data_IF_222119433208
#
_entry.id   IF_222119433208
#
_cell.length_a   1.000
_cell.length_b   1.000
_cell.length_c   1.000
_cell.angle_alpha   90.00
_cell.angle_beta   90.00
_cell.angle_gamma   90.00
#
_symmetry.space_group_name_H-M   'P 1'
#
loop_
_entity.id
_entity.type
_entity.pdbx_description
1 polymer ?
#
# COMPACT_ATOMS: atom_id res chain seq x y z
N UNK A 1 32.85 73.11 -15.13
CA UNK A 1 31.76 72.77 -16.35
C UNK A 1 31.19 71.74 -15.80
N UNK A 2 29.75 72.16 -15.30
CA UNK A 2 28.29 71.13 -14.76
C UNK A 2 27.59 71.18 -16.94
N UNK A 3 26.88 70.88 -17.13
CA UNK A 3 26.26 69.91 -17.13
C UNK A 3 25.50 68.85 -18.31
N UNK A 4 24.98 67.82 -18.26
CA UNK A 4 23.64 67.76 -18.49
C UNK A 4 22.86 66.48 -17.77
N UNK A 5 22.00 66.33 -16.59
CA UNK A 5 20.34 66.56 -16.97
C UNK A 5 19.58 65.56 -17.81
N UNK A 6 18.68 64.95 -17.57
CA UNK A 6 17.53 64.88 -16.47
C UNK A 6 16.75 63.69 -16.65
N UNK A 7 16.65 62.92 -15.12
CA UNK A 7 15.18 62.79 -14.67
C UNK A 7 13.95 62.58 -14.71
N UNK A 8 13.21 62.26 -14.48
CA UNK A 8 12.64 61.28 -13.74
C UNK A 8 11.04 60.36 -13.97
N UNK A 9 10.80 59.58 -13.20
CA UNK A 9 9.65 59.68 -12.22
C UNK A 9 8.91 57.80 -12.72
N UNK A 10 8.04 57.14 -11.68
CA UNK A 10 7.13 57.77 -10.47
C UNK A 10 7.42 56.77 -9.66
N UNK A 11 7.14 57.42 -8.25
CA UNK A 11 7.18 56.85 -7.16
C UNK A 11 5.44 56.15 -6.43
N UNK A 12 5.27 55.46 -5.49
CA UNK A 12 4.74 55.19 -4.72
C UNK A 12 5.13 53.89 -3.90
N UNK A 13 5.47 54.28 -3.01
CA UNK A 13 5.27 54.90 -1.67
C UNK A 13 4.38 53.97 -0.40
N UNK A 14 4.15 53.43 0.78
CA UNK A 14 5.26 53.99 1.73
C UNK A 14 4.99 52.97 2.91
N UNK A 15 5.57 52.60 4.36
CA UNK A 15 6.09 53.18 5.31
C UNK A 15 6.63 52.12 6.06
N UNK A 16 7.66 52.42 6.56
CA UNK A 16 8.58 52.14 8.23
C UNK A 16 7.64 52.87 9.57
N UNK A 17 7.91 52.35 10.42
CA UNK A 17 7.62 52.51 11.45
C UNK A 17 7.00 51.15 12.39
N UNK A 18 7.90 50.97 13.54
CA UNK A 18 8.34 51.36 14.50
C UNK A 18 8.71 50.24 15.62
N UNK A 19 9.68 49.83 16.41
CA UNK A 19 9.47 49.39 17.55
C UNK A 19 8.91 50.13 18.70
N UNK A 20 7.62 49.26 19.86
CA UNK A 20 7.96 49.18 21.14
C UNK A 20 7.22 47.84 21.29
N UNK A 21 7.66 46.97 23.08
CA UNK A 21 7.13 46.80 23.66
C UNK A 21 6.31 45.31 23.93
N UNK A 22 6.39 43.96 24.19
CA UNK A 22 6.02 43.76 25.51
C UNK A 22 4.21 43.16 24.69
N UNK A 23 4.53 41.86 24.78
CA UNK A 23 3.99 41.12 25.75
C UNK A 23 4.24 39.89 25.18
N UNK A 24 5.05 38.80 26.15
CA UNK A 24 5.07 37.82 26.72
C UNK A 24 3.57 37.07 26.75
N UNK A 25 3.00 36.04 25.47
CA UNK A 25 2.27 35.32 25.85
C UNK A 25 2.40 34.24 26.32
N UNK A 26 2.82 34.12 27.62
CA UNK A 26 3.35 32.74 27.93
C UNK A 26 1.85 32.27 27.86
N UNK A 27 1.80 31.40 27.17
CA UNK A 27 0.88 29.95 27.57
C UNK A 27 0.64 29.80 28.37
N UNK A 28 0.14 30.04 29.71
CA UNK A 28 -0.37 29.65 30.31
C UNK A 28 -1.13 28.39 30.15
N UNK A 29 -1.34 27.07 31.05
CA UNK A 29 -1.86 26.25 31.30
C UNK A 29 -2.95 26.34 31.13
N UNK A 30 -3.56 25.68 30.66
CA UNK A 30 -5.34 25.14 30.26
C UNK A 30 -5.83 23.95 30.38
N UNK A 31 -4.83 23.30 32.37
CA UNK A 31 -5.90 22.36 32.79
C UNK A 31 -6.82 23.03 33.17
N UNK A 32 -8.13 21.97 32.82
CA UNK A 32 -9.00 21.38 33.12
C UNK A 32 -10.03 21.48 32.08
N UNK A 33 -10.33 19.87 31.85
CA UNK A 33 -11.61 19.28 31.44
C UNK A 33 -11.21 18.18 30.78
N UNK A 34 -10.74 17.07 30.97
CA UNK A 34 -10.63 15.78 30.56
C UNK A 34 -9.54 15.43 29.43
N UNK A 35 -8.30 16.82 29.45
CA UNK A 35 -7.42 16.91 27.84
C UNK A 35 -6.89 15.88 28.49
N UNK A 36 -6.32 14.65 26.92
CA UNK A 36 -5.60 13.51 27.31
C UNK A 36 -4.22 14.70 26.85
N UNK A 37 -3.40 14.53 27.75
CA UNK A 37 -1.66 14.66 27.33
C UNK A 37 -1.27 14.04 26.34
N UNK A 38 -1.59 14.21 25.04
CA UNK A 38 -1.39 13.71 23.67
C UNK A 38 0.56 13.26 23.54
N UNK A 39 1.17 14.00 23.72
CA UNK A 39 2.71 13.99 23.73
C UNK A 39 3.99 14.42 25.00
N UNK A 40 5.06 13.99 25.27
CA UNK A 40 5.60 14.16 25.90
C UNK A 40 6.47 15.65 26.21
N UNK A 41 6.38 16.27 25.04
CA UNK A 41 6.63 17.84 24.76
C UNK A 41 6.56 18.43 23.24
N UNK A 42 7.30 19.72 23.08
CA UNK A 42 7.17 20.08 21.65
C UNK A 42 7.91 19.22 20.71
N UNK A 43 8.91 18.52 20.94
CA UNK A 43 10.14 17.97 20.36
C UNK A 43 8.86 16.59 19.78
N UNK A 44 7.89 15.83 20.21
CA UNK A 44 7.38 14.71 19.82
C UNK A 44 6.13 15.29 18.88
N UNK A 45 5.75 16.45 19.15
CA UNK A 45 4.20 16.92 18.72
C UNK A 45 4.79 17.50 17.26
N UNK A 46 6.10 18.03 17.09
CA UNK A 46 6.73 18.35 16.05
C UNK A 46 6.67 17.00 14.85
N UNK A 47 7.63 16.26 15.09
CA UNK A 47 7.92 14.47 14.93
C UNK A 47 6.85 14.09 14.68
N UNK A 48 5.25 14.35 15.11
CA UNK A 48 3.95 13.81 14.81
C UNK A 48 3.29 14.51 13.48
N UNK A 49 3.78 15.98 13.74
CA UNK A 49 3.11 16.34 13.05
C UNK A 49 3.73 16.54 11.44
N UNK A 50 5.31 16.86 11.42
CA UNK A 50 6.03 17.07 10.35
C UNK A 50 6.16 15.84 9.68
N UNK A 51 6.16 14.51 10.36
CA UNK A 51 6.85 12.94 9.93
C UNK A 51 5.67 12.39 9.74
N UNK A 52 5.05 12.29 10.67
CA UNK A 52 3.82 11.14 10.71
C UNK A 52 2.54 11.26 10.64
N UNK A 53 2.23 12.30 10.38
CA UNK A 53 0.53 12.97 10.09
C UNK A 53 0.42 12.39 8.40
N UNK A 54 1.49 12.61 7.80
CA UNK A 54 1.83 12.42 5.81
C UNK A 54 1.68 11.12 5.49
N UNK A 55 1.71 10.30 6.67
CA UNK A 55 2.60 8.82 6.40
C UNK A 55 1.13 8.04 6.19
N UNK A 56 1.39 7.08 5.13
CA UNK A 56 0.40 6.02 5.62
C UNK A 56 0.37 4.90 6.36
N UNK A 57 -0.78 4.34 6.22
CA UNK A 57 -0.50 3.48 7.61
C UNK A 57 -1.02 2.17 6.97
N UNK A 58 0.27 0.95 6.76
CA UNK A 58 -0.23 -0.28 6.37
C UNK A 58 -0.50 -1.35 7.41
N UNK A 59 -2.33 -1.35 7.15
CA UNK A 59 -2.67 -2.75 8.21
C UNK A 59 -2.19 -4.22 7.55
N UNK A 60 -2.72 -5.01 8.59
CA UNK A 60 -2.12 -6.55 8.32
C UNK A 60 -3.38 -6.98 7.76
N UNK A 61 -2.99 -8.20 7.47
CA UNK A 61 -4.03 -9.12 6.44
C UNK A 61 -4.29 -10.20 7.09
N UNK A 62 -5.72 -10.41 6.90
CA UNK A 62 -6.53 -12.05 7.36
C UNK A 62 -5.70 -12.96 6.05
N UNK A 63 -5.10 -14.10 6.59
CA UNK A 63 -4.62 -15.20 6.03
C UNK A 63 -5.28 -16.32 6.27
N UNK A 64 -6.06 -16.98 5.28
CA UNK A 64 -6.45 -18.09 5.32
C UNK A 64 -6.05 -19.05 4.90
N UNK A 65 -5.71 -20.03 6.12
CA UNK A 65 -4.46 -20.93 5.87
C UNK A 65 -5.52 -22.06 4.93
N UNK A 66 -6.84 -22.30 5.21
CA UNK A 66 -7.16 -23.02 4.41
C UNK A 66 -7.79 -23.23 3.13
N UNK A 67 -7.03 -22.05 2.77
CA UNK A 67 -6.88 -22.29 0.89
C UNK A 67 -5.64 -22.45 0.23
N UNK A 68 -4.84 -23.06 1.78
CA UNK A 68 -3.45 -23.43 1.06
C UNK A 68 -3.23 -24.93 2.23
N UNK A 69 -3.90 -25.89 2.21
CA UNK A 69 -4.05 -26.80 3.04
C UNK A 69 -2.72 -27.69 3.27
N UNK A 70 -2.08 -27.59 2.04
CA UNK A 70 -0.96 -28.01 1.70
C UNK A 70 0.44 -27.23 1.69
N UNK A 71 -0.22 -26.59 1.61
CA UNK A 71 1.23 -25.45 1.78
C UNK A 71 2.53 -25.85 2.93
N UNK A 72 4.02 -25.46 2.73
CA UNK A 72 4.78 -25.61 3.54
C UNK A 72 4.41 -24.63 4.79
N UNK A 73 3.08 -23.48 4.39
CA UNK A 73 3.45 -22.22 5.10
C UNK A 73 1.94 -22.51 5.93
N UNK A 74 1.21 -23.15 5.64
CA UNK A 74 0.26 -23.69 6.78
C UNK A 74 1.16 -24.79 8.06
N UNK A 75 2.16 -25.23 7.72
CA UNK A 75 2.45 -26.41 8.17
C UNK A 75 3.38 -25.62 9.22
N UNK A 76 4.08 -24.46 8.80
CA UNK A 76 5.46 -23.83 9.65
C UNK A 76 4.60 -22.64 10.52
N UNK A 77 2.86 -22.14 10.35
CA UNK A 77 2.28 -21.30 10.77
C UNK A 77 1.88 -21.90 12.15
N UNK A 78 1.63 -23.31 11.70
CA UNK A 78 0.91 -24.35 12.58
C UNK A 78 1.82 -24.78 13.84
N UNK A 79 3.41 -25.25 13.29
CA UNK A 79 4.23 -25.64 13.92
C UNK A 79 4.87 -24.34 15.07
N UNK A 80 5.06 -23.18 14.22
CA UNK A 80 5.41 -22.37 15.24
C UNK A 80 4.58 -21.56 16.06
N UNK A 81 3.53 -22.03 16.27
CA UNK A 81 2.10 -21.44 16.75
C UNK A 81 1.68 -19.78 16.72
N UNK A 82 2.08 -19.56 15.54
CA UNK A 82 1.48 -18.44 14.81
C UNK A 82 0.27 -18.38 14.35
N UNK A 83 -0.98 -19.31 15.14
CA UNK A 83 -2.23 -19.21 14.13
C UNK A 83 -2.69 -17.79 14.11
N UNK A 84 -2.58 -17.14 15.26
CA UNK A 84 -2.58 -15.41 15.56
C UNK A 84 -2.89 -14.57 14.74
N UNK A 85 -1.33 -14.74 14.18
CA UNK A 85 -0.59 -13.92 13.38
C UNK A 85 -1.33 -13.78 11.98
N UNK A 86 -2.29 -14.94 11.85
CA UNK A 86 -2.46 -15.42 10.49
C UNK A 86 -4.52 -14.34 10.28
N UNK A 87 -4.56 -14.40 11.46
CA UNK A 87 -5.89 -14.39 12.17
C UNK A 87 -6.52 -12.82 11.53
N UNK A 88 -7.93 -12.56 11.24
CA UNK A 88 -8.52 -11.74 10.93
C UNK A 88 -7.98 -10.37 11.42
N UNK A 89 -7.66 -9.58 11.31
CA UNK A 89 -7.23 -8.43 11.99
C UNK A 89 -8.25 -7.78 12.54
N UNK A 90 -7.74 -6.97 13.65
CA UNK A 90 -8.86 -5.71 14.13
C UNK A 90 -8.40 -4.27 13.79
N UNK A 91 -9.70 -3.70 13.78
CA UNK A 91 -9.46 -2.65 12.82
C UNK A 91 -8.21 -1.35 13.77
N UNK A 92 -7.69 -0.92 12.76
CA UNK A 92 -6.70 0.04 12.65
C UNK A 92 -6.83 1.44 13.35
N UNK A 93 -6.13 2.05 14.04
CA UNK A 93 -6.50 3.89 15.16
C UNK A 93 -4.84 4.06 14.38
N UNK A 94 -4.76 4.94 13.04
CA UNK A 94 -4.12 5.30 12.65
C UNK A 94 -3.39 6.48 13.22
N UNK A 95 -4.16 7.25 13.62
CA UNK A 95 -3.98 8.44 14.67
C UNK A 95 -3.18 7.91 15.62
N UNK A 96 -3.25 7.00 16.34
CA UNK A 96 -2.79 6.48 17.58
C UNK A 96 -1.24 5.68 17.36
N UNK A 97 -1.54 4.87 16.83
CA UNK A 97 0.16 4.66 15.56
C UNK A 97 1.11 5.18 15.49
N UNK A 98 0.65 6.38 15.05
CA UNK A 98 1.30 7.63 14.77
C UNK A 98 2.28 8.51 16.16
N UNK A 99 0.83 8.73 16.84
CA UNK A 99 1.36 9.46 18.59
C UNK A 99 2.19 8.28 19.14
N UNK A 100 2.15 6.82 19.49
CA UNK A 100 2.97 5.78 19.72
C UNK A 100 4.57 6.05 19.26
N UNK A 101 4.38 6.41 17.66
CA UNK A 101 5.84 6.56 17.23
C UNK A 101 6.50 7.92 17.16
N UNK A 102 5.29 9.27 17.46
CA UNK A 102 6.18 10.13 18.06
C UNK A 102 6.33 10.15 19.46
N UNK A 103 6.00 9.32 20.40
CA UNK A 103 6.15 9.38 21.88
C UNK A 103 7.28 7.93 22.25
N UNK A 104 7.85 7.29 21.22
CA UNK A 104 8.30 6.17 21.60
C UNK A 104 9.81 6.25 22.51
N UNK A 105 9.71 5.65 23.45
CA UNK A 105 11.31 5.63 24.42
C UNK A 105 12.64 4.82 23.36
N UNK A 106 13.14 5.73 22.81
CA UNK A 106 14.51 5.19 22.09
C UNK A 106 15.58 4.98 23.19
N UNK A 107 15.01 5.09 24.67
CA UNK A 107 16.17 4.33 25.31
C UNK A 107 15.68 3.28 25.98
N UNK A 108 14.43 2.18 25.41
CA UNK A 108 12.83 1.42 26.02
C UNK A 108 14.26 0.08 26.31
N UNK A 109 15.21 -0.01 25.61
CA UNK A 109 16.23 -1.35 26.15
C UNK A 109 17.39 -0.93 27.04
N UNK A 110 17.52 0.34 27.44
CA UNK A 110 18.18 0.63 28.60
C UNK A 110 18.00 0.36 29.71
N UNK A 111 18.29 -1.03 30.75
CA UNK A 111 17.63 -0.91 32.20
C UNK A 111 17.91 0.07 32.57
N UNK A 112 18.80 1.04 32.71
CA UNK A 112 19.42 2.10 33.80
C UNK A 112 18.32 3.11 33.59
N UNK A 113 17.32 3.26 32.29
CA UNK A 113 16.60 4.18 31.92
C UNK A 113 15.03 4.33 33.31
N UNK A 114 14.39 4.95 33.82
CA UNK A 114 13.17 5.17 34.12
C UNK A 114 12.34 4.27 34.04
N UNK A 115 12.22 3.88 32.31
CA UNK A 115 11.36 3.65 31.71
C UNK A 115 11.38 2.17 31.00
N UNK A 116 12.14 1.20 30.89
CA UNK A 116 12.50 0.37 30.88
C UNK A 116 11.47 -0.37 29.98
N UNK A 117 11.63 -0.92 28.56
CA UNK A 117 10.05 -1.59 28.12
C UNK A 117 9.01 -0.60 28.11
N UNK A 118 8.72 0.69 28.14
CA UNK A 118 7.84 1.14 28.51
C UNK A 118 7.67 2.52 27.18
N UNK A 119 6.51 2.57 26.56
CA UNK A 119 6.75 3.62 26.04
C UNK A 119 5.24 4.47 25.89
N UNK A 120 5.68 5.87 25.76
CA UNK A 120 4.14 6.70 25.99
C UNK A 120 3.31 7.36 25.31
N UNK A 121 2.09 6.92 26.04
CA UNK A 121 0.99 7.35 25.19
C UNK A 121 -0.18 8.28 25.70
N UNK A 122 -0.38 9.03 25.76
CA UNK A 122 -1.48 9.54 26.61
C UNK A 122 -1.56 10.02 27.69
N UNK A 123 -0.61 10.73 28.30
CA UNK A 123 -0.45 10.69 29.51
C UNK A 123 -0.11 9.10 30.25
N UNK A 124 -0.01 8.41 29.53
CA UNK A 124 0.54 7.14 30.19
C UNK A 124 1.82 6.78 29.98
N UNK A 125 2.47 6.39 30.58
CA UNK A 125 3.58 4.93 30.42
C UNK A 125 2.96 3.74 30.52
N UNK A 126 3.21 3.38 28.78
CA UNK A 126 2.41 1.83 29.01
C UNK A 126 3.72 0.46 28.30
N UNK A 127 3.64 -0.73 28.76
CA UNK A 127 4.24 -1.64 28.62
C UNK A 127 4.30 -1.86 26.98
N UNK A 128 5.63 -2.03 26.80
CA UNK A 128 5.73 -2.86 25.68
C UNK A 128 7.09 -3.35 25.82
N UNK A 129 6.80 -5.04 25.65
CA UNK A 129 8.29 -5.62 25.35
C UNK A 129 8.01 -7.45 24.77
N UNK A 130 8.95 -7.70 24.37
CA UNK A 130 9.00 -9.06 24.16
C UNK A 130 7.75 -9.99 24.28
N UNK A 131 7.38 -9.97 25.79
CA UNK A 131 6.82 -10.75 26.45
C UNK A 131 5.10 -10.34 26.22
N UNK A 132 5.27 -8.85 26.26
CA UNK A 132 3.66 -8.61 25.93
C UNK A 132 3.30 -8.75 24.49
N UNK A 133 4.07 -8.68 23.45
CA UNK A 133 3.82 -9.51 21.93
C UNK A 133 3.84 -10.61 22.05
N UNK A 134 4.30 -11.58 22.81
CA UNK A 134 4.06 -13.21 22.73
C UNK A 134 2.76 -13.42 23.29
N UNK A 135 2.43 -12.73 24.26
CA UNK A 135 1.01 -13.20 25.25
C UNK A 135 -0.15 -12.46 24.33
N UNK A 136 0.16 -11.29 23.13
CA UNK A 136 -0.91 -10.62 22.13
C UNK A 136 -1.49 -12.16 21.53
N UNK A 137 -0.08 -11.91 21.00
CA UNK A 137 -0.21 -13.36 19.93
C UNK A 137 -0.28 -14.59 19.95
N UNK A 138 -0.75 -15.18 21.32
CA UNK A 138 -0.86 -16.02 22.29
C UNK A 138 0.24 -17.54 21.80
N UNK A 139 1.75 -16.49 21.60
CA UNK A 139 2.86 -17.13 21.12
C UNK A 139 3.21 -18.52 21.72
N UNK A 140 3.68 -19.54 21.62
CA UNK A 140 3.75 -20.39 22.28
C UNK A 140 5.65 -20.44 22.59
N UNK A 141 6.20 -20.42 24.08
CA UNK A 141 7.20 -20.30 24.54
C UNK A 141 7.94 -21.24 24.28
N UNK A 142 8.83 -21.27 23.45
CA UNK A 142 9.78 -22.51 23.16
C UNK A 142 11.21 -22.50 23.31
N UNK A 143 11.87 -23.33 23.28
CA UNK A 143 13.24 -23.61 23.63
C UNK A 143 13.53 -22.47 22.22
N UNK A 144 13.84 -21.27 22.23
CA UNK A 144 14.49 -20.57 21.15
C UNK A 144 15.78 -21.01 21.04
N UNK A 145 16.13 -20.88 19.97
CA UNK A 145 18.32 -20.98 19.96
C UNK A 145 18.02 -19.38 19.05
N UNK A 146 19.26 -18.90 19.50
CA UNK A 146 19.62 -17.65 18.68
C UNK A 146 19.98 -18.03 17.26
N UNK A 147 19.51 -17.11 16.63
CA UNK A 147 19.88 -17.15 14.57
C UNK A 147 20.84 -16.77 15.05
N UNK A 148 22.10 -17.34 14.23
CA UNK A 148 23.34 -17.35 14.21
C UNK A 148 22.89 -15.84 13.23
N UNK A 149 24.56 -15.12 14.04
CA UNK A 149 24.77 -13.65 13.52
C UNK A 149 25.45 -14.03 12.14
N UNK A 150 26.28 -14.68 11.74
CA UNK A 150 27.34 -15.41 10.85
C UNK A 150 26.29 -16.36 9.75
N UNK A 151 25.90 -15.99 8.67
CA UNK A 151 25.30 -16.81 7.25
C UNK A 151 26.63 -16.68 6.70
N UNK A 152 26.13 -18.39 5.70
CA UNK A 152 26.73 -18.46 5.00
C UNK A 152 25.70 -18.28 3.78
N UNK A 153 26.33 -16.56 3.44
CA UNK A 153 24.68 -16.39 2.29
C UNK A 153 24.80 -16.98 0.96
N UNK A 154 25.85 -17.68 0.69
CA UNK A 154 25.97 -18.57 -0.81
C UNK A 154 24.50 -19.68 -0.69
N UNK A 155 24.85 -20.29 0.99
CA UNK A 155 23.43 -21.28 1.59
C UNK A 155 22.15 -20.63 1.29
N UNK A 156 22.32 -19.33 2.27
CA UNK A 156 20.89 -18.81 2.28
C UNK A 156 20.11 -18.48 0.70
N UNK A 157 21.07 -18.08 -0.09
CA UNK A 157 20.83 -17.61 -1.57
C UNK A 157 20.11 -19.21 -2.48
N UNK A 158 21.03 -20.27 -1.86
CA UNK A 158 20.82 -21.40 -2.96
C UNK A 158 19.81 -22.29 -2.80
N UNK A 159 19.01 -21.66 -1.50
CA UNK A 159 17.88 -22.21 -0.65
C UNK A 159 16.94 -21.52 -1.46
N UNK A 160 16.91 -20.57 -1.02
CA UNK A 160 15.85 -19.48 -1.38
C UNK A 160 15.70 -19.57 -2.58
N UNK A 161 16.57 -19.45 -3.39
CA UNK A 161 15.96 -19.69 -5.55
C UNK A 161 16.47 -20.79 -5.59
N UNK A 162 16.35 -21.99 -5.13
CA UNK A 162 16.65 -23.25 -5.32
C UNK A 162 17.20 -23.64 -6.29
N UNK A 163 18.66 -23.54 -6.49
CA UNK A 163 19.37 -23.82 -7.31
C UNK A 163 21.19 -23.24 -7.08
N UNK A 164 21.70 -24.34 -7.29
CA UNK A 164 23.40 -23.99 -6.70
C UNK A 164 23.88 -22.78 -7.17
N UNK A 165 23.61 -22.20 -8.34
CA UNK A 165 24.13 -21.25 -9.54
C UNK A 165 23.31 -19.84 -8.37
N UNK A 166 22.45 -19.73 -7.56
CA UNK A 166 22.63 -18.40 -7.46
C UNK A 166 22.94 -17.32 -6.53
N UNK A 167 24.21 -17.82 -6.06
CA UNK A 167 25.05 -17.05 -5.90
C UNK A 167 26.49 -16.92 -6.72
N UNK A 168 26.98 -15.82 -7.09
CA UNK A 168 26.28 -14.49 -6.61
C UNK A 168 25.36 -13.73 -7.50
N UNK A 169 24.44 -14.40 -8.12
CA UNK A 169 23.45 -13.28 -8.95
C UNK A 169 22.54 -12.60 -8.27
N UNK A 170 22.30 -13.43 -6.76
CA UNK A 170 21.62 -11.99 -5.82
C UNK A 170 23.04 -10.66 -5.36
N UNK A 171 22.37 -10.12 -6.60
CA UNK A 171 23.18 -8.62 -6.45
C UNK A 171 22.88 -7.74 -5.14
N UNK A 172 22.74 -6.93 -4.62
CA UNK A 172 23.10 -6.01 -3.08
C UNK A 172 21.38 -6.60 -2.63
N UNK A 173 20.81 -6.64 -3.41
CA UNK A 173 19.33 -7.03 -2.40
C UNK A 173 18.61 -8.28 -3.35
N UNK A 174 18.07 -9.00 -2.78
CA UNK A 174 17.19 -10.34 -3.12
C UNK A 174 15.86 -9.83 -3.60
N UNK A 175 15.62 -10.40 -4.88
CA UNK A 175 14.15 -10.50 -5.47
C UNK A 175 13.44 -11.58 -5.17
N UNK A 176 11.86 -10.96 -4.73
CA UNK A 176 10.78 -11.70 -4.67
C UNK A 176 10.68 -12.59 -5.83
N UNK A 177 10.47 -12.36 -7.57
CA UNK A 177 10.49 -13.10 -8.35
C UNK A 177 11.45 -14.48 -8.74
N UNK A 178 13.08 -14.20 -7.79
CA UNK A 178 14.01 -15.33 -7.76
C UNK A 178 13.33 -16.29 -6.98
N UNK A 179 12.49 -15.79 -5.79
CA UNK A 179 12.37 -17.52 -4.75
C UNK A 179 11.73 -18.65 -5.17
N UNK A 180 11.64 -19.41 -4.58
CA UNK A 180 10.69 -20.45 -4.91
C UNK A 180 9.25 -20.30 -4.30
N UNK A 181 8.34 -20.84 -5.44
CA UNK A 181 6.99 -20.94 -5.08
C UNK A 181 6.49 -20.64 -3.72
N UNK A 182 6.71 -22.13 -2.47
CA UNK A 182 6.31 -21.50 -1.62
C UNK A 182 7.15 -20.26 -0.85
N UNK A 183 8.69 -20.00 -1.14
CA UNK A 183 9.11 -18.75 -0.60
C UNK A 183 8.47 -17.77 -1.02
N UNK A 184 7.76 -17.01 -2.17
CA UNK A 184 7.19 -16.36 -2.55
C UNK A 184 5.96 -16.02 -1.67
N UNK A 185 5.42 -16.98 -1.59
CA UNK A 185 4.17 -16.46 -0.51
C UNK A 185 4.23 -16.61 0.77
N UNK A 186 5.44 -17.02 1.06
CA UNK A 186 6.08 -16.41 2.43
C UNK A 186 6.50 -15.39 2.84
N UNK A 187 7.00 -15.11 1.72
CA UNK A 187 7.83 -13.45 1.52
C UNK A 187 6.05 -12.47 2.04
N UNK A 188 5.43 -12.48 0.99
CA UNK A 188 4.38 -12.41 0.75
C UNK A 188 3.69 -11.74 2.15
N UNK A 189 3.91 -13.33 2.90
CA UNK A 189 3.08 -12.96 4.20
C UNK A 189 4.11 -12.38 5.79
N UNK A 190 4.70 -12.48 5.16
CA UNK A 190 5.89 -11.34 6.32
C UNK A 190 5.89 -10.26 5.94
N UNK A 191 5.77 -9.69 5.11
CA UNK A 191 5.55 -7.81 3.88
C UNK A 191 4.04 -8.09 4.89
N UNK A 192 3.25 -8.52 5.06
CA UNK A 192 2.31 -8.15 5.16
C UNK A 192 1.82 -7.88 7.18
N UNK A 193 2.29 -9.46 7.26
CA UNK A 193 1.59 -9.84 9.56
C UNK A 193 3.19 -9.97 10.52
N UNK A 194 4.24 -9.35 9.69
CA UNK A 194 5.61 -9.80 10.69
C UNK A 194 6.66 -8.68 10.50
N UNK A 195 6.77 -8.14 9.25
CA UNK A 195 8.05 -7.00 9.00
C UNK A 195 7.60 -6.33 7.31
N UNK A 196 6.40 -5.39 7.83
CA UNK A 196 5.34 -5.08 6.72
C UNK A 196 6.15 -3.65 5.71
N UNK A 197 6.13 -4.09 4.49
CA UNK A 197 6.37 -3.23 3.54
C UNK A 197 5.86 -3.41 2.49
N UNK A 198 5.81 -1.81 1.94
CA UNK A 198 5.13 -1.36 0.40
C UNK A 198 6.28 -2.40 -0.47
N UNK A 199 7.50 -1.85 -0.64
CA UNK A 199 8.46 -2.90 -1.49
C UNK A 199 8.49 -4.46 -1.36
N UNK A 200 8.16 -5.03 -2.46
CA UNK A 200 8.10 -6.23 -2.38
C UNK A 200 8.16 -7.02 -3.59
N UNK A 201 9.34 -5.78 -4.38
CA UNK A 201 9.59 -6.80 -5.56
C UNK A 201 11.34 -7.06 -4.83
N UNK A 202 12.08 -6.45 -4.23
CA UNK A 202 13.20 -6.57 -3.53
C UNK A 202 13.22 -6.42 -2.24
N UNK A 203 14.11 -7.29 -1.51
CA UNK A 203 14.18 -7.29 0.21
C UNK A 203 16.17 -7.42 0.49
N UNK A 204 15.79 -6.92 1.88
CA UNK A 204 17.42 -6.72 2.20
C UNK A 204 17.72 -8.03 2.47
N UNK A 205 18.74 -8.44 2.80
CA UNK A 205 19.78 -9.69 3.78
C UNK A 205 19.23 -9.93 5.26
N UNK A 206 18.48 -9.33 5.91
CA UNK A 206 17.85 -9.44 6.71
C UNK A 206 16.99 -10.86 6.96
N UNK A 207 15.87 -10.07 5.86
CA UNK A 207 14.84 -10.62 5.47
C UNK A 207 15.28 -11.83 4.89
N UNK A 208 16.38 -12.05 3.71
CA UNK A 208 16.53 -13.16 3.27
C UNK A 208 17.01 -14.35 4.52
N UNK A 209 17.53 -13.94 5.54
CA UNK A 209 18.14 -14.55 6.84
C UNK A 209 16.77 -15.14 7.63
N UNK A 210 15.87 -14.00 7.94
CA UNK A 210 14.29 -14.99 8.46
C UNK A 210 13.84 -15.80 7.56
N UNK A 211 13.88 -15.96 6.38
CA UNK A 211 12.70 -16.07 5.52
C UNK A 211 13.69 -18.07 5.51
N UNK A 212 14.88 -18.32 5.56
CA UNK A 212 15.90 -19.18 5.76
C UNK A 212 15.50 -19.90 6.77
N UNK A 213 15.66 -19.13 7.87
CA UNK A 213 15.54 -19.61 9.38
C UNK A 213 14.27 -19.94 9.30
N UNK A 214 13.28 -19.78 8.87
CA UNK A 214 11.61 -20.33 9.16
C UNK A 214 11.44 -21.29 8.33
N UNK A 215 11.72 -21.56 6.96
CA UNK A 215 12.09 -22.49 6.25
C UNK A 215 12.90 -23.50 6.56
N UNK A 216 13.27 -23.20 7.10
CA UNK A 216 14.73 -24.51 7.27
C UNK A 216 14.09 -24.88 9.06
N UNK A 217 12.95 -24.97 9.38
CA UNK A 217 12.44 -24.67 10.65
C UNK A 217 13.03 -24.52 11.97
N UNK A 218 13.62 -23.51 11.76
CA UNK A 218 14.26 -23.06 12.98
C UNK A 218 13.31 -22.61 13.95
N UNK A 219 13.39 -22.54 14.95
CA UNK A 219 12.51 -21.63 16.29
C UNK A 219 12.58 -20.45 16.17
N UNK A 220 12.06 -19.45 15.31
CA UNK A 220 12.19 -17.97 15.93
C UNK A 220 11.01 -17.31 16.99
N UNK A 221 11.71 -16.72 17.56
CA UNK A 221 11.12 -15.72 18.71
C UNK A 221 10.68 -14.68 18.12
N UNK A 222 9.32 -14.88 17.64
CA UNK A 222 8.07 -14.14 16.56
C UNK A 222 8.28 -12.51 18.00
N UNK A 223 8.07 -12.64 19.33
CA UNK A 223 8.08 -11.46 20.16
C UNK A 223 9.04 -10.82 19.98
N UNK A 224 10.47 -11.36 20.15
CA UNK A 224 11.71 -10.59 20.19
C UNK A 224 11.54 -9.84 18.68
N UNK A 225 11.15 -11.01 17.71
CA UNK A 225 11.60 -10.15 16.57
C UNK A 225 10.65 -8.72 16.46
N UNK A 226 9.15 -8.91 16.86
CA UNK A 226 8.42 -7.84 16.20
C UNK A 226 8.59 -6.70 17.14
N UNK A 227 9.29 -7.16 18.48
CA UNK A 227 9.90 -5.78 19.12
C UNK A 227 11.28 -5.21 18.66
N UNK A 228 11.99 -5.74 18.02
CA UNK A 228 13.10 -5.24 17.39
C UNK A 228 13.42 -4.05 16.09
N UNK A 229 12.05 -5.11 15.48
CA UNK A 229 11.50 -4.27 14.26
C UNK A 229 10.64 -3.35 14.61
N UNK A 230 10.21 -2.88 15.56
CA UNK A 230 9.22 -1.38 16.09
C UNK A 230 10.58 -0.33 16.62
N UNK A 231 11.54 -1.43 17.52
CA UNK A 231 12.35 -0.27 17.83
C UNK A 231 13.18 0.36 16.77
N UNK A 232 14.01 -0.42 15.67
CA UNK A 232 14.74 -0.07 14.89
C UNK A 232 13.76 0.89 13.97
N UNK A 233 12.64 0.70 13.65
CA UNK A 233 11.74 1.15 12.96
C UNK A 233 11.73 2.80 13.79
N UNK A 234 11.33 2.96 14.51
CA UNK A 234 11.21 4.12 15.40
C UNK A 234 12.49 5.05 15.44
N UNK A 235 14.14 4.47 15.95
CA UNK A 235 14.93 4.91 15.46
C UNK A 235 15.53 5.58 14.53
N UNK A 236 15.32 4.38 13.31
CA UNK A 236 15.54 5.03 11.90
C UNK A 236 14.88 6.86 11.47
N UNK A 237 13.85 7.11 12.37
CA UNK A 237 13.27 8.06 12.28
C UNK A 237 13.52 9.61 13.28
N UNK A 238 14.75 9.12 13.79
CA UNK A 238 15.52 10.35 14.45
C UNK A 238 16.64 10.71 13.64
N UNK A 239 16.55 10.37 12.48
CA UNK A 239 17.47 10.55 10.94
C UNK A 239 16.58 10.95 9.67
N UNK A 240 17.28 12.47 9.29
CA UNK A 240 16.64 13.25 8.10
C UNK A 240 16.04 12.96 6.64
N UNK A 241 15.49 11.29 6.46
CA UNK A 241 14.51 10.96 5.94
C UNK A 241 13.66 9.35 6.09
N UNK A 242 12.85 9.69 6.64
CA UNK A 242 12.57 8.54 7.07
C UNK A 242 11.42 7.82 6.44
N UNK A 243 11.66 6.21 6.31
CA UNK A 243 11.42 5.33 5.72
C UNK A 243 9.58 5.37 5.98
N UNK A 244 8.76 4.73 5.72
CA UNK A 244 6.85 4.46 5.48
C UNK A 244 6.97 4.00 6.65
N UNK A 245 5.56 4.30 7.73
CA UNK A 245 5.36 3.53 8.66
C UNK A 245 4.56 2.32 8.36
N UNK A 246 5.14 1.30 8.73
CA UNK A 246 4.55 -0.30 8.79
C UNK A 246 3.79 0.08 9.79
N UNK A 247 2.22 0.43 9.53
CA UNK A 247 1.26 0.35 10.59
C UNK A 247 0.53 -0.80 11.40
N UNK A 248 1.43 -2.08 10.66
CA UNK A 248 0.96 -3.30 10.77
C UNK A 248 1.44 -3.90 12.35
N UNK A 249 2.49 -4.05 12.62
CA UNK A 249 3.28 -4.28 13.83
C UNK A 249 2.69 -3.33 15.39
N UNK A 250 2.74 -1.91 15.16
CA UNK A 250 2.23 -0.89 15.89
C UNK A 250 0.79 -0.58 16.49
N UNK A 251 0.00 -1.37 15.51
CA UNK A 251 -1.28 -1.13 15.39
C UNK A 251 -2.19 -2.06 16.64
N UNK A 252 -1.67 -3.52 16.33
CA UNK A 252 -2.17 -4.52 16.98
C UNK A 252 -1.74 -4.66 17.90
N UNK A 253 -0.45 -4.29 18.17
CA UNK A 253 0.47 -3.96 19.41
C UNK A 253 -0.14 -2.78 20.03
N UNK A 254 -0.20 -2.01 19.71
CA UNK A 254 -1.08 -0.91 20.50
C UNK A 254 -2.58 -1.30 20.94
N UNK A 255 -3.23 -1.80 20.51
CA UNK A 255 -4.43 -2.12 20.70
C UNK A 255 -4.23 -2.91 22.40
N UNK A 256 -3.41 -4.49 22.38
CA UNK A 256 -3.31 -4.96 23.43
C UNK A 256 -2.77 -4.22 24.74
N UNK A 257 -1.40 -2.89 24.18
CA UNK A 257 -1.43 -1.85 25.09
C UNK A 257 -2.33 -1.35 25.40
N UNK A 258 -3.41 -1.20 24.76
CA UNK A 258 -4.95 -0.41 24.97
C UNK A 258 -5.65 -1.21 25.79
N UNK A 259 -5.09 -2.23 25.63
CA UNK A 259 -6.36 -3.39 26.69
C UNK A 259 -5.77 -3.27 28.33
N UNK A 260 -4.27 -3.24 28.07
CA UNK A 260 -4.08 -2.74 29.79
C UNK A 260 -4.21 -1.39 29.92
N UNK A 261 -4.52 -0.44 29.04
CA UNK A 261 -5.22 1.08 29.17
C UNK A 261 -6.59 1.02 29.58
N UNK A 262 -7.46 0.21 28.97
CA UNK A 262 -8.71 0.03 29.37
C UNK A 262 -8.92 -0.58 30.73
N UNK A 263 -8.33 -1.30 31.19
CA UNK A 263 -8.24 -1.94 32.64
C UNK A 263 -8.18 -0.76 33.65
N UNK A 264 -7.66 0.47 33.23
CA UNK A 264 -7.61 1.65 34.11
C UNK A 264 -8.73 3.15 33.79
N UNK A 265 -9.67 2.83 32.89
CA UNK A 265 -10.87 3.37 33.28
C UNK A 265 -10.84 4.17 32.07
N UNK A 266 -12.07 5.17 31.68
CA UNK A 266 -12.88 5.90 30.87
C UNK A 266 -12.39 6.76 29.39
N UNK A 267 -11.33 6.43 29.08
CA UNK A 267 -10.61 6.77 27.81
C UNK A 267 -11.23 5.94 26.45
N UNK A 268 -11.32 4.69 26.18
CA UNK A 268 -11.69 4.32 25.41
C UNK A 268 -13.04 4.29 24.77
N UNK A 269 -14.01 4.83 25.35
CA UNK A 269 -15.24 4.32 24.72
C UNK A 269 -15.92 5.69 24.30
N UNK A 270 -15.59 6.97 24.77
CA UNK A 270 -16.04 7.87 23.40
C UNK A 270 -14.91 8.22 22.41
N UNK A 271 -13.79 7.65 21.99
CA UNK A 271 -13.14 7.06 20.55
C UNK A 271 -13.88 5.35 20.05
N UNK A 272 -14.22 4.67 21.22
CA UNK A 272 -14.69 3.41 19.99
C UNK A 272 -15.81 4.16 19.44
N UNK A 273 -16.73 4.64 20.10
CA UNK A 273 -18.24 5.14 20.07
C UNK A 273 -18.45 6.31 18.54
N UNK A 274 -17.54 7.46 18.94
CA UNK A 274 -17.12 7.83 17.62
C UNK A 274 -16.54 7.64 16.17
N UNK A 275 -15.60 6.77 16.21
CA UNK A 275 -14.97 5.95 15.14
C UNK A 275 -15.76 4.88 14.61
N UNK A 276 -16.26 4.16 15.43
CA UNK A 276 -17.59 3.19 15.12
C UNK A 276 -18.35 3.70 14.20
N UNK A 277 -18.91 5.10 14.86
CA UNK A 277 -20.12 5.83 13.51
C UNK A 277 -19.55 5.92 12.65
N UNK A 278 -18.33 6.74 12.33
CA UNK A 278 -17.38 7.49 11.09
C UNK A 278 -16.95 5.76 10.42
N UNK A 279 -17.06 5.04 10.98
CA UNK A 279 -16.85 3.40 10.19
C UNK A 279 -18.10 3.04 9.71
N UNK A 280 -19.16 2.95 10.28
CA UNK A 280 -20.20 2.69 9.86
C UNK A 280 -21.07 3.45 8.59
N UNK A 281 -20.41 4.92 8.74
CA UNK A 281 -20.31 5.97 7.18
C UNK A 281 -19.67 5.52 6.19
N UNK A 282 -18.42 5.12 6.57
CA UNK A 282 -17.33 4.30 5.63
C UNK A 282 -17.38 3.57 4.77
N UNK A 283 -18.42 2.30 5.75
CA UNK A 283 -18.71 1.02 5.05
C UNK A 283 -19.91 1.44 4.21
N UNK A 284 -20.69 2.48 4.69
CA UNK A 284 -22.25 2.85 4.03
C UNK A 284 -21.47 3.46 2.65
N UNK A 285 -20.40 4.52 2.40
CA UNK A 285 -20.48 5.34 1.45
C UNK A 285 -19.63 4.18 0.08
N UNK A 286 -18.80 3.01 0.66
CA UNK A 286 -18.22 1.58 -0.10
C UNK A 286 -19.03 1.01 -0.49
N UNK A 287 -20.88 0.83 0.15
CA UNK A 287 -21.67 -0.25 -0.72
C UNK A 287 -22.32 0.92 -1.52
N UNK A 288 -22.23 2.18 -1.50
CA UNK A 288 -23.18 3.27 -2.15
C UNK A 288 -22.17 3.31 -3.92
N UNK A 289 -20.81 3.20 -3.56
CA UNK A 289 -20.01 3.81 -4.52
C UNK A 289 -19.81 1.88 -5.03
N UNK A 290 -20.40 0.99 -4.77
CA UNK A 290 -20.49 -0.26 -5.47
C UNK A 290 -21.59 -0.69 -6.48
N UNK A 291 -22.74 0.29 -5.82
CA UNK A 291 -23.94 0.45 -6.58
C UNK A 291 -24.00 1.36 -7.24
N UNK A 292 -23.18 2.34 -7.35
CA UNK A 292 -22.87 3.34 -8.22
C UNK A 292 -21.78 2.75 -9.49
N UNK A 293 -21.01 1.79 -9.37
CA UNK A 293 -20.86 1.34 -10.51
C UNK A 293 -21.04 -0.13 -11.20
N UNK A 294 -21.99 -0.62 -10.66
CA UNK A 294 -23.29 -1.90 -11.66
C UNK A 294 -24.11 -0.66 -12.40
N UNK A 295 -24.54 0.30 -11.73
CA UNK A 295 -25.47 1.28 -12.19
C UNK A 295 -24.57 1.72 -13.96
N UNK A 296 -23.48 2.32 -13.37
CA UNK A 296 -22.50 2.57 -14.76
C UNK A 296 -22.46 1.51 -15.82
N UNK A 297 -22.11 0.16 -14.89
CA UNK A 297 -21.73 -0.97 -15.72
C UNK A 297 -22.66 -1.34 -16.73
N UNK A 298 -24.29 -1.26 -16.29
CA UNK A 298 -25.71 -1.46 -16.59
C UNK A 298 -25.59 -0.36 -17.80
N UNK A 299 -25.89 1.27 -17.64
CA UNK A 299 -25.67 2.08 -18.25
C UNK A 299 -24.38 1.46 -19.71
N UNK A 300 -23.27 1.68 -19.38
CA UNK A 300 -22.32 0.88 -20.62
C UNK A 300 -23.04 -0.03 -21.30
N UNK A 301 -23.33 -1.12 -20.73
CA UNK A 301 -23.94 -2.19 -21.77
C UNK A 301 -25.39 -1.62 -22.77
N UNK A 302 -26.14 -0.97 -22.10
CA UNK A 302 -27.18 -0.30 -22.86
C UNK A 302 -26.50 0.56 -24.35
N UNK A 303 -25.64 1.60 -23.44
CA UNK A 303 -25.25 2.42 -24.80
C UNK A 303 -24.07 1.21 -25.82
N UNK A 304 -23.69 -0.07 -25.37
CA UNK A 304 -22.99 -0.53 -26.60
C UNK A 304 -24.69 -1.59 -27.42
N UNK A 305 -25.67 -1.60 -26.95
CA UNK A 305 -26.72 -2.04 -27.36
C UNK A 305 -27.11 -0.91 -28.92
N UNK A 306 -27.10 0.28 -28.41
CA UNK A 306 -27.63 1.83 -28.89
C UNK A 306 -26.71 1.16 -30.15
N UNK A 307 -25.33 1.41 -29.62
CA UNK A 307 -24.16 1.94 -30.74
C UNK A 307 -24.39 0.45 -32.01
N UNK A 308 -24.73 -0.46 -31.18
CA UNK A 308 -24.73 -2.01 -32.16
C UNK A 308 -26.26 -1.75 -33.33
N UNK A 309 -27.42 -1.00 -32.69
CA UNK A 309 -28.42 -0.76 -33.51
C UNK A 309 -28.29 0.57 -34.40
N UNK A 310 -27.69 1.21 -33.97
CA UNK A 310 -26.92 2.43 -34.98
C UNK A 310 -26.15 2.05 -36.03
N UNK A 311 -25.32 1.08 -35.90
CA UNK A 311 -24.60 0.72 -37.01
C UNK A 311 -25.03 -0.72 -38.01
N UNK A 312 -26.07 -1.02 -37.60
CA UNK A 312 -26.91 -1.92 -38.40
C UNK A 312 -27.97 -0.91 -39.21
N UNK A 313 -28.19 0.15 -38.18
CA UNK A 313 -29.12 1.00 -39.58
C UNK A 313 -28.30 1.61 -40.74
N UNK A 314 -26.96 1.64 -40.29
CA UNK A 314 -26.20 2.87 -40.97
C UNK A 314 -25.64 1.54 -42.43
N UNK A 315 -25.17 0.70 -41.84
CA UNK A 315 -24.93 -0.77 -42.65
C UNK A 315 -26.37 -0.70 -43.55
N UNK A 316 -27.76 -0.76 -43.17
CA UNK A 316 -29.04 -0.82 -44.23
C UNK A 316 -29.15 0.04 -45.58
N UNK A 317 -28.95 1.32 -44.99
CA UNK A 317 -28.49 2.59 -45.33
C UNK A 317 -27.48 2.57 -46.30
N UNK A 318 -27.00 2.05 -46.08
CA UNK A 318 -25.33 2.18 -47.33
C UNK A 318 -26.04 1.35 -48.27
N UNK A 319 -26.52 -0.07 -48.15
CA UNK A 319 -26.88 -1.21 -48.63
C UNK A 319 -28.41 -0.57 -49.94
N UNK A 320 -29.11 0.10 -49.22
CA UNK A 320 -29.96 0.73 -49.91
C UNK A 320 -29.46 2.27 -50.94
N UNK A 321 -28.72 2.64 -50.19
CA UNK A 321 -27.81 3.55 -51.69
C UNK A 321 -27.50 2.65 -52.83
N UNK A 322 -26.36 1.68 -52.33
CA UNK A 322 -26.09 0.99 -53.39
C UNK A 322 -27.13 0.38 -54.27
N UNK A 323 -28.34 -0.24 -53.76
CA UNK A 323 -29.15 -0.54 -54.56
C UNK A 323 -30.16 0.64 -55.69
N UNK A 324 -30.14 1.97 -54.67
CA UNK A 324 -30.18 3.18 -55.97
C UNK A 324 -29.94 3.66 -57.29
N UNK A 325 -27.95 3.11 -56.79
CA UNK A 325 -27.01 3.34 -57.71
C UNK A 325 -27.00 2.17 -59.20
N UNK A 326 -27.56 0.91 -58.41
CA UNK A 326 -27.18 -0.12 -59.40
C UNK A 326 -28.68 0.40 -60.28
N UNK A 327 -29.68 0.33 -59.62
CA UNK A 327 -31.17 0.44 -60.63
C UNK A 327 -30.21 2.49 -61.58
N UNK A 328 -30.31 2.94 -61.14
CA UNK A 328 -29.79 4.57 -61.72
C UNK A 328 -29.20 3.72 -62.84
N UNK A 329 -27.99 2.55 -62.74
CA UNK A 329 -26.95 2.48 -63.75
C UNK A 329 -27.78 2.11 -64.41
N UNK A 330 -28.63 0.95 -64.52
CA UNK A 330 -29.44 0.14 -65.62
C UNK A 330 -30.47 1.18 -66.24
N UNK A 331 -30.45 1.93 -65.84
CA UNK A 331 -31.77 2.97 -66.25
C UNK A 331 -30.98 4.16 -67.54
N UNK A 332 -29.60 4.06 -66.97
CA UNK A 332 -28.52 5.14 -67.43
C UNK A 332 -28.17 4.30 -69.20
N UNK A 333 -28.63 3.28 -69.37
CA UNK A 333 -27.75 2.74 -70.18
C UNK A 333 -28.57 2.73 -71.45
N UNK A 334 -27.81 3.37 -72.78
CA UNK A 334 -28.50 4.00 -73.90
C UNK A 334 -28.67 2.19 -74.68
N UNK A 335 -30.13 2.29 -75.05
CA UNK A 335 -30.76 1.23 -75.97
C UNK A 335 -29.78 0.77 -77.07
N UNK A 336 -29.34 0.01 -77.34
CA UNK A 336 -28.58 -0.33 -78.40
C UNK A 336 -28.92 -0.29 -79.56
N UNK A 337 -27.82 0.13 -80.36
CA UNK A 337 -28.10 1.05 -81.88
C UNK A 337 -27.77 -0.78 -82.95
N UNK A 338 -28.80 -0.15 -83.62
CA UNK A 338 -29.43 -1.50 -84.78
C UNK A 338 -28.16 -2.09 -85.59
N UNK A 339 -27.71 -3.26 -85.84
CA UNK A 339 -26.47 -3.43 -86.52
C UNK A 339 -26.88 -3.39 -88.25
N UNK A 340 -26.09 -3.15 -88.84
CA UNK A 340 -25.82 -3.50 -90.40
C UNK A 340 -25.29 -5.17 -90.53
N UNK A 341 -26.10 -5.25 -91.72
CA UNK A 341 -26.39 -6.81 -92.26
C UNK A 341 -24.90 -6.64 -93.62
N UNK A 342 -23.97 -7.66 -93.31
CA UNK A 342 -22.76 -8.59 -94.21
C UNK A 342 -23.07 -9.88 -94.64
N UNK A 343 -23.42 -10.36 -95.37
CA UNK A 343 -22.62 -11.69 -95.98
C UNK A 343 -22.28 -11.57 -96.93
N UNK A 344 -20.99 -12.20 -97.77
CA UNK A 344 -21.25 -14.05 -97.62
C UNK A 344 -20.53 -14.16 -98.97
N UNK A 345 -19.47 -15.22 -98.39
CA UNK A 345 -18.39 -16.08 -99.12
C UNK A 345 -18.10 -15.47 -100.47
N UNK A 346 -17.52 -16.29 -101.52
CA UNK A 346 -16.57 -17.86 -101.47
C UNK A 346 -15.66 -18.21 -101.45
N UNK A 347 -15.85 -19.48 -101.55
CA UNK A 347 -14.42 -20.55 -101.96
C UNK A 347 -13.71 -20.55 -103.36
N UNK A 348 -12.96 -20.95 -103.76
CA UNK A 348 -12.03 -22.25 -104.01
C UNK A 348 -10.49 -22.32 -104.16
N UNK A 349 -9.55 -23.23 -104.41
CA UNK A 349 -8.86 -23.82 -103.85
C UNK A 349 -6.80 -23.95 -104.56
N UNK A 350 -6.75 -25.06 -103.88
CA UNK A 350 -5.63 -25.17 -104.54
C UNK A 350 -4.04 -24.90 -104.11
N UNK A 351 -3.46 -26.13 -104.30
CA UNK A 351 -1.75 -26.87 -104.03
C UNK A 351 -0.95 -26.42 -103.04
N UNK A 352 -1.06 -27.59 -101.92
CA UNK A 352 0.01 -28.54 -102.61
C UNK A 352 1.63 -28.32 -102.02
N UNK A 353 2.94 -29.12 -102.09
CA UNK A 353 3.10 -29.41 -100.35
C UNK A 353 3.84 -28.70 -99.35
#
# INVERSE_FOLDING_TARGET
MAPKRKDPSTKKGKEKAGSSSGRNRQLETNVDAGDIRRFRGPEEELIYNKWLMPKHIWAEREVILTDFPYSEMANLVHSCGWQRVTGKPHLAYPLLVKEFFANFNHTIEDPATDHPYTTWVRGKWIQFSPAVIANYYALTALDFEPIPADFDMTQVTQFLYGRADAWPLAGPKFLHNQLTESLRIFHIFVCHNIDPTSHRTDFKESRAQFLYHLASGHRIDLGEHIFHFIVDLASQRAADNPAPLPAAETDRLLRQIFTQLSDQGRVLNSIQCTQLAMQRTVDHMRIEIDLLKESNNTLRGEQRTINFTYDDVNRRMLQFAQRLDDIYTVLSQPSAPSAPHHGSAPDDPSDHP
#
